data_IF_512249377307
#
_entry.id   IF_512249377307
#
_cell.length_a   1.000
_cell.length_b   1.000
_cell.length_c   1.000
_cell.angle_alpha   90.00
_cell.angle_beta   90.00
_cell.angle_gamma   90.00
#
_symmetry.space_group_name_H-M   'P 1'
#
loop_
_entity.id
_entity.type
_entity.pdbx_description
1 polymer ?
#
# COMPACT_ATOMS: atom_id res chain seq x y z
N UNK A 1 2.35 -20.84 -11.16
CA UNK A 1 2.04 -19.11 -11.24
C UNK A 1 1.86 -18.23 -10.27
N UNK A 2 2.67 -17.29 -10.33
CA UNK A 2 2.43 -16.33 -9.43
C UNK A 2 1.78 -14.86 -9.94
N UNK A 3 1.17 -14.19 -9.08
CA UNK A 3 0.69 -12.54 -8.98
C UNK A 3 1.06 -11.79 -8.01
N UNK A 4 1.44 -10.50 -8.45
CA UNK A 4 2.10 -9.68 -7.08
C UNK A 4 1.51 -8.78 -7.36
N UNK A 5 1.70 -7.21 -6.82
CA UNK A 5 0.87 -6.05 -6.45
C UNK A 5 -0.88 -5.72 -6.88
N UNK A 6 -1.10 -5.28 -7.55
CA UNK A 6 -2.72 -4.98 -7.64
C UNK A 6 -3.41 -6.04 -9.01
N UNK A 7 -2.49 -6.87 -9.72
CA UNK A 7 -3.35 -8.42 -10.20
C UNK A 7 -3.41 -8.87 -9.33
N UNK A 8 -3.06 -9.05 -7.89
CA UNK A 8 -3.48 -10.40 -6.77
C UNK A 8 -4.90 -9.44 -5.96
N UNK A 9 -5.32 -10.77 -5.67
CA UNK A 9 -6.89 -10.72 -5.01
C UNK A 9 -6.39 -11.87 -3.49
N UNK A 10 -6.41 -10.95 -2.47
CA UNK A 10 -6.07 -12.11 -1.30
C UNK A 10 -7.42 -11.57 -0.26
N UNK A 11 -7.09 -12.44 0.72
CA UNK A 11 -8.64 -12.68 2.39
C UNK A 11 -7.84 -11.81 3.05
N UNK A 12 -6.73 -10.96 3.53
CA UNK A 12 -6.37 -9.71 4.49
C UNK A 12 -6.77 -8.60 3.96
N UNK A 13 -7.92 -8.22 2.86
CA UNK A 13 -7.96 -6.99 2.38
C UNK A 13 -7.17 -5.98 2.99
N UNK A 14 -5.95 -5.98 1.89
CA UNK A 14 -5.15 -4.75 2.34
C UNK A 14 -5.33 -3.85 1.46
N UNK A 15 -4.82 -2.56 2.00
CA UNK A 15 -4.76 -1.49 0.70
C UNK A 15 -3.50 -1.53 -0.07
N UNK A 16 -3.97 -1.87 -1.36
CA UNK A 16 -3.08 -2.14 -2.21
C UNK A 16 -2.23 -0.44 -2.81
N UNK A 17 -1.19 -1.00 -1.92
CA UNK A 17 -0.14 0.77 -1.92
C UNK A 17 1.27 0.05 -2.79
N UNK A 18 2.37 0.54 -2.70
CA UNK A 18 3.62 0.14 -3.35
C UNK A 18 4.09 -0.40 -2.31
N UNK A 19 4.59 0.04 -1.02
CA UNK A 19 4.82 -1.59 0.12
C UNK A 19 4.32 -2.51 -0.10
N UNK A 20 3.15 -2.22 -0.31
CA UNK A 20 2.00 -3.72 -0.57
C UNK A 20 2.80 -5.03 -1.63
N UNK A 21 2.37 -4.24 -2.31
CA UNK A 21 3.29 -4.82 -3.80
C UNK A 21 4.29 -5.44 -3.60
N UNK A 22 5.92 -4.73 -2.91
CA UNK A 22 6.77 -5.08 -2.69
C UNK A 22 7.03 -6.23 -1.84
N UNK A 23 6.59 -5.99 -0.44
CA UNK A 23 6.79 -7.63 0.20
C UNK A 23 5.50 -8.55 -0.43
N UNK A 24 4.55 -8.43 -1.46
CA UNK A 24 3.86 -9.67 -2.18
C UNK A 24 5.50 -9.91 -3.19
N UNK A 25 5.85 -9.17 -3.99
CA UNK A 25 7.22 -9.68 -5.03
C UNK A 25 8.28 -10.39 -4.09
N UNK A 26 8.47 -9.93 -2.73
CA UNK A 26 9.55 -10.84 -1.49
C UNK A 26 8.94 -12.20 -1.66
N UNK A 27 7.09 -12.58 -1.27
CA UNK A 27 7.01 -13.59 -1.00
C UNK A 27 7.32 -14.27 -2.24
N UNK A 28 6.77 -13.69 -3.56
CA UNK A 28 6.94 -14.46 -4.55
C UNK A 28 7.92 -14.96 -5.15
N UNK A 29 9.10 -14.32 -4.78
CA UNK A 29 10.64 -14.71 -5.05
C UNK A 29 11.11 -15.63 -4.26
N UNK A 30 10.70 -15.70 -2.90
CA UNK A 30 11.25 -16.33 -2.09
C UNK A 30 10.20 -18.22 -2.62
N UNK A 31 9.05 -17.96 -2.66
CA UNK A 31 8.03 -19.38 -3.44
C UNK A 31 9.07 -19.61 -4.56
N UNK A 32 8.96 -19.18 -5.26
CA UNK A 32 9.47 -19.68 -6.65
C UNK A 32 10.76 -20.32 -6.57
N UNK A 33 11.44 -20.02 -5.51
CA UNK A 33 13.30 -20.76 -5.12
C UNK A 33 12.81 -21.66 -4.18
N UNK A 34 11.16 -21.67 -3.31
CA UNK A 34 11.26 -23.09 -2.45
C UNK A 34 10.73 -24.17 -3.23
N UNK A 35 9.65 -23.62 -4.77
CA UNK A 35 9.11 -24.70 -5.65
C UNK A 35 10.16 -25.40 -5.99
N UNK A 36 11.38 -24.67 -6.61
CA UNK A 36 11.98 -25.37 -7.39
C UNK A 36 13.14 -25.87 -6.42
N UNK A 37 12.92 -25.76 -5.53
CA UNK A 37 13.70 -26.76 -4.24
C UNK A 37 13.08 -28.10 -3.52
N UNK A 38 11.22 -27.63 -3.58
CA UNK A 38 10.59 -28.65 -3.17
C UNK A 38 10.63 -28.51 -1.63
N UNK A 39 10.75 -27.46 -1.30
CA UNK A 39 10.79 -26.98 0.23
C UNK A 39 9.35 -26.41 0.89
N UNK A 40 9.14 -26.06 2.09
CA UNK A 40 7.46 -25.49 2.27
C UNK A 40 7.40 -23.80 1.70
N UNK A 41 6.47 -23.93 1.02
CA UNK A 41 5.93 -22.27 0.58
C UNK A 41 5.66 -21.67 1.73
N UNK A 42 6.10 -20.22 1.85
CA UNK A 42 5.62 -19.34 3.19
C UNK A 42 3.98 -18.82 2.61
N UNK A 43 3.55 -18.41 3.72
CA UNK A 43 2.09 -17.79 3.36
C UNK A 43 1.95 -16.90 3.63
N UNK A 44 1.35 -15.63 2.58
CA UNK A 44 0.87 -14.37 3.29
C UNK A 44 -0.08 -14.41 4.26
N UNK A 45 0.37 -12.37 4.66
CA UNK A 45 1.13 -11.75 5.22
C UNK A 45 1.96 -12.18 6.24
N UNK A 46 2.01 -13.38 6.71
CA UNK A 46 2.82 -13.65 7.96
C UNK A 46 4.12 -14.10 8.20
N UNK A 47 4.07 -14.83 6.67
CA UNK A 47 5.51 -15.60 6.42
C UNK A 47 6.53 -14.41 5.28
N UNK A 48 6.20 -12.98 5.21
CA UNK A 48 7.34 -11.96 5.26
C UNK A 48 7.66 -10.96 5.71
N UNK A 49 6.08 -10.90 6.52
CA UNK A 49 6.11 -9.58 7.72
C UNK A 49 6.31 -10.19 9.14
N UNK A 50 6.13 -11.31 9.29
CA UNK A 50 5.74 -11.29 10.41
C UNK A 50 4.93 -11.47 11.82
N UNK A 51 3.57 -10.25 10.87
CA UNK A 51 2.66 -9.95 11.70
C UNK A 51 1.04 -10.68 10.91
N UNK A 52 -0.20 -10.25 11.23
CA UNK A 52 -1.02 -10.76 11.03
C UNK A 52 -1.11 -9.70 9.70
N UNK A 53 -0.85 -8.74 9.73
CA UNK A 53 -1.43 -7.49 9.27
C UNK A 53 -0.01 -6.31 8.59
N UNK A 54 -0.08 -6.23 6.90
CA UNK A 54 0.82 -5.25 6.63
C UNK A 54 0.87 -3.93 6.78
N UNK A 55 2.31 -3.31 7.32
CA UNK A 55 1.93 -1.62 7.66
C UNK A 55 1.18 -0.97 6.48
N UNK A 56 0.33 0.10 6.52
CA UNK A 56 0.02 0.99 5.77
C UNK A 56 0.55 2.26 5.58
N UNK A 57 1.33 1.83 4.96
CA UNK A 57 2.52 3.50 4.17
C UNK A 57 1.99 4.30 3.23
N UNK A 58 1.21 5.30 3.21
CA UNK A 58 0.98 6.18 2.02
C UNK A 58 1.43 7.79 2.22
N UNK A 59 1.83 8.79 0.87
CA UNK A 59 2.20 9.92 0.87
C UNK A 59 1.65 10.53 -0.15
N UNK A 60 0.76 11.86 0.02
CA UNK A 60 0.14 12.60 -0.75
C UNK A 60 0.71 14.14 -0.58
N UNK A 61 0.97 14.54 -2.18
CA UNK A 61 1.38 16.00 -2.32
C UNK A 61 0.12 16.66 -2.45
N UNK A 62 0.14 17.65 -1.21
CA UNK A 62 -0.71 18.82 -0.84
C UNK A 62 -0.40 20.13 -1.92
N UNK A 63 1.28 20.11 -2.57
CA UNK A 63 1.38 20.92 -3.38
C UNK A 63 2.66 21.40 -2.70
N UNK A 64 3.28 22.21 -3.76
CA UNK A 64 4.74 22.24 -4.08
C UNK A 64 5.74 22.43 -2.42
N UNK A 65 5.02 22.87 -1.61
CA UNK A 65 5.63 22.96 -0.02
C UNK A 65 5.18 22.33 0.73
N UNK A 66 4.31 21.34 0.70
CA UNK A 66 2.80 20.54 1.44
C UNK A 66 2.71 19.38 1.12
N UNK A 67 3.09 18.32 2.43
CA UNK A 67 2.80 16.81 1.96
C UNK A 67 2.23 16.35 3.10
N UNK A 68 1.51 15.24 3.34
CA UNK A 68 1.24 14.05 4.34
C UNK A 68 1.60 13.32 4.26
N UNK A 69 2.06 12.28 4.66
CA UNK A 69 2.50 10.79 5.06
C UNK A 69 1.96 10.01 6.44
N UNK A 70 1.00 9.03 5.74
CA UNK A 70 0.76 8.25 6.64
C UNK A 70 1.58 7.02 6.89
N UNK A 71 1.47 6.66 8.48
CA UNK A 71 1.93 5.48 8.63
C UNK A 71 1.09 4.91 9.49
N UNK A 72 0.45 3.91 8.92
CA UNK A 72 -0.57 2.83 10.39
C UNK A 72 -1.87 4.34 10.62
N UNK A 73 -1.44 4.42 11.93
CA UNK A 73 -2.26 5.45 12.88
C UNK A 73 -1.63 7.38 13.21
N UNK A 74 -0.68 7.08 12.60
CA UNK A 74 0.12 8.39 12.74
C UNK A 74 0.12 9.33 10.93
N UNK A 75 -0.06 10.57 11.28
CA UNK A 75 0.31 10.99 10.13
C UNK A 75 0.57 12.31 10.42
N UNK A 76 1.63 12.45 9.57
CA UNK A 76 2.13 13.44 9.22
C UNK A 76 1.80 14.85 8.42
N UNK A 77 1.83 15.74 8.81
CA UNK A 77 2.05 16.91 7.99
C UNK A 77 2.67 18.07 8.14
N UNK A 78 2.75 18.58 7.01
CA UNK A 78 3.73 19.81 6.88
C UNK A 78 5.09 20.03 5.82
N UNK A 79 5.93 21.01 5.89
CA UNK A 79 7.20 21.49 4.68
C UNK A 79 8.00 20.35 4.44
N UNK A 80 8.59 19.89 6.06
CA UNK A 80 9.58 18.53 5.83
C UNK A 80 9.03 17.39 5.53
N UNK A 81 7.72 17.05 5.65
CA UNK A 81 6.95 16.00 5.07
C UNK A 81 7.29 16.19 3.41
N UNK A 82 6.86 17.24 2.66
CA UNK A 82 7.21 17.50 1.26
C UNK A 82 9.01 17.00 1.39
N UNK A 83 9.61 17.10 2.02
CA UNK A 83 11.05 16.77 1.74
C UNK A 83 11.53 15.68 1.53
N UNK A 84 11.07 14.93 2.76
CA UNK A 84 10.78 13.67 3.33
C UNK A 84 9.72 12.88 1.77
N UNK A 85 8.88 13.28 1.07
CA UNK A 85 8.54 12.72 -0.16
C UNK A 85 9.61 12.33 -1.29
N UNK A 86 9.64 13.97 -1.36
CA UNK A 86 10.99 14.08 -2.56
C UNK A 86 12.16 13.03 -2.02
N UNK A 87 12.45 13.05 -0.95
CA UNK A 87 13.78 11.99 -0.32
C UNK A 87 13.45 10.32 -1.54
N UNK A 88 12.14 10.42 -0.42
CA UNK A 88 11.43 9.28 -1.08
C UNK A 88 11.29 8.81 -1.97
N UNK A 89 10.74 9.50 -3.21
CA UNK A 89 10.82 9.45 -4.62
C UNK A 89 12.32 9.14 -5.11
N UNK A 90 13.51 9.93 -5.28
CA UNK A 90 14.33 10.03 -5.23
C UNK A 90 15.18 8.69 -5.13
N UNK A 91 15.41 8.54 -3.64
CA UNK A 91 16.23 7.02 -3.43
C UNK A 91 15.35 6.06 -4.13
N UNK A 92 13.78 5.72 -4.29
CA UNK A 92 13.23 4.58 -5.17
C UNK A 92 13.89 4.66 -6.32
N UNK A 93 13.55 5.64 -7.01
CA UNK A 93 14.60 5.98 -8.62
C UNK A 93 15.82 5.60 -8.42
N UNK A 94 16.75 5.38 -7.60
CA UNK A 94 17.80 5.41 -7.65
C UNK A 94 18.29 3.78 -7.33
N UNK A 95 17.10 3.28 -6.31
CA UNK A 95 17.27 1.98 -6.22
C UNK A 95 16.69 1.25 -7.62
N UNK A 96 15.66 1.46 -8.10
CA UNK A 96 15.25 1.07 -9.59
C UNK A 96 16.70 0.97 -10.41
N UNK A 97 17.43 2.28 -10.43
CA UNK A 97 18.59 1.95 -11.13
C UNK A 97 19.95 1.59 -10.80
N UNK A 98 19.80 0.19 -9.90
CA UNK A 98 20.75 -0.59 -8.98
C UNK A 98 21.43 0.37 -8.44
N UNK A 99 21.51 1.71 -8.17
CA UNK A 99 22.24 2.19 -7.18
C UNK A 99 22.43 1.65 -6.07
N UNK A 100 23.69 1.43 -5.37
CA UNK A 100 24.09 1.02 -3.97
C UNK A 100 23.68 1.70 -3.28
N UNK A 101 23.82 2.74 -3.69
CA UNK A 101 23.15 3.90 -2.56
C UNK A 101 22.12 3.81 -2.15
N UNK A 102 20.78 3.66 -3.22
CA UNK A 102 19.47 3.46 -3.13
C UNK A 102 19.32 2.37 -2.53
N UNK A 103 19.98 1.09 -2.76
CA UNK A 103 19.67 -0.36 -2.28
C UNK A 103 19.94 -0.32 -1.14
N UNK A 104 21.19 0.55 -0.33
CA UNK A 104 21.28 0.46 1.24
C UNK A 104 20.65 1.08 2.42
N UNK A 105 19.91 2.21 1.68
CA UNK A 105 18.83 3.33 2.31
C UNK A 105 17.78 2.86 2.38
N UNK A 106 17.33 1.88 1.23
CA UNK A 106 15.87 1.09 1.54
C UNK A 106 16.16 0.05 2.66
N UNK A 107 17.18 -0.50 2.57
CA UNK A 107 17.05 -2.15 3.79
C UNK A 107 17.69 -1.52 5.03
N UNK A 108 18.03 0.25 4.95
CA UNK A 108 17.75 0.76 6.28
C UNK A 108 16.70 1.14 6.45
N UNK A 109 15.98 1.63 5.67
CA UNK A 109 14.43 2.22 5.57
C UNK A 109 13.47 1.23 6.17
N UNK A 110 13.63 -0.12 5.65
CA UNK A 110 12.60 -1.39 5.87
C UNK A 110 13.26 -2.12 7.48
N UNK A 111 14.06 -2.56 7.82
CA UNK A 111 14.33 -2.19 9.08
C UNK A 111 13.99 -1.43 10.22
N UNK A 112 14.11 -0.12 9.84
CA UNK A 112 13.23 1.08 10.81
C UNK A 112 11.74 0.65 10.41
N UNK A 113 11.20 0.98 9.35
CA UNK A 113 9.74 0.60 9.36
C UNK A 113 9.78 -0.78 10.27
N UNK A 114 9.56 -1.74 10.31
CA UNK A 114 9.72 -3.18 10.76
C UNK A 114 9.86 -2.82 12.12
N UNK A 115 10.78 -2.07 12.73
CA UNK A 115 10.93 -1.75 14.12
C UNK A 115 9.92 -0.63 14.60
N UNK A 116 9.55 0.51 13.80
CA UNK A 116 8.63 1.21 14.60
C UNK A 116 7.12 0.84 14.24
N UNK A 117 7.01 -0.18 13.63
CA UNK A 117 5.47 -1.32 13.36
C UNK A 117 5.62 -2.02 14.95
N UNK A 118 6.58 -2.65 15.09
CA UNK A 118 6.48 -3.71 16.57
C UNK A 118 6.51 -2.89 17.62
N UNK A 119 7.26 -1.33 17.72
CA UNK A 119 7.56 -0.48 18.98
C UNK A 119 6.62 0.59 19.17
N UNK A 120 6.33 1.45 18.58
CA UNK A 120 5.51 2.72 18.19
C UNK A 120 4.23 2.88 17.87
N UNK A 121 3.81 1.59 16.45
CA UNK A 121 2.25 1.98 16.65
C UNK A 121 2.05 0.92 15.85
N UNK A 122 1.43 -0.36 16.99
CA UNK A 122 0.37 -0.92 16.34
C UNK A 122 -0.90 -0.36 15.90
N UNK A 123 -1.32 -1.19 14.90
CA UNK A 123 -2.89 -0.57 14.07
C UNK A 123 -3.44 -0.14 14.94
N UNK A 124 -4.15 0.92 14.90
CA UNK A 124 -5.09 1.42 16.08
C UNK A 124 -6.67 0.48 15.58
N UNK A 125 -7.09 0.22 17.05
CA UNK A 125 -7.89 -0.77 16.87
C UNK A 125 -9.40 -0.38 16.34
N UNK A 126 -9.05 1.08 16.16
CA UNK A 126 -10.35 2.11 15.86
C UNK A 126 -10.80 1.94 14.34
N UNK A 127 -9.42 1.73 13.34
CA UNK A 127 -9.93 1.37 12.14
C UNK A 127 -10.00 -0.12 12.04
N UNK A 128 -9.88 -0.87 12.68
CA UNK A 128 -10.15 -2.42 12.47
C UNK A 128 -11.60 -2.38 13.01
N UNK A 129 -11.95 -1.35 13.76
CA UNK A 129 -13.50 -1.85 13.69
C UNK A 129 -14.64 -0.85 12.30
N UNK A 130 -14.22 0.19 12.11
CA UNK A 130 -14.49 0.39 10.70
C UNK A 130 -14.54 -0.56 9.29
N UNK A 131 -13.06 -1.06 9.04
CA UNK A 131 -12.87 -2.35 8.31
C UNK A 131 -14.06 -3.31 9.04
N UNK A 132 -14.03 -3.78 9.57
CA UNK A 132 -14.90 -4.65 10.55
C UNK A 132 -16.12 -4.07 10.18
N UNK A 133 -16.88 -3.38 10.05
CA UNK A 133 -18.54 -2.81 10.49
C UNK A 133 -18.30 -2.28 8.72
N UNK A 134 -17.64 -2.04 7.37
CA UNK A 134 -17.73 -2.24 6.48
C UNK A 134 -18.02 -3.71 5.64
N UNK A 135 -17.17 -4.43 6.32
CA UNK A 135 -17.11 -6.05 6.03
C UNK A 135 -18.66 -6.45 6.69
N UNK A 136 -19.54 -5.81 7.40
CA UNK A 136 -20.95 -6.66 7.75
C UNK A 136 -21.75 -6.15 6.93
N UNK A 137 -21.62 -5.14 6.06
CA UNK A 137 -22.88 -4.37 5.46
C UNK A 137 -22.44 -4.31 3.88
N UNK A 138 -20.85 -5.30 3.38
CA UNK A 138 -21.07 -5.89 1.96
C UNK A 138 -21.90 -7.16 1.69
N UNK A 139 -22.71 -7.36 2.68
CA UNK A 139 -24.20 -8.55 2.26
C UNK A 139 -25.24 -7.93 1.49
N UNK A 140 -25.03 -6.34 1.52
CA UNK A 140 -25.86 -5.95 0.86
C UNK A 140 -25.70 -5.03 -0.21
N UNK A 141 -24.98 -4.97 -1.43
CA UNK A 141 -24.88 -3.72 -2.32
C UNK A 141 -26.38 -3.26 -2.28
N UNK A 142 -25.79 -1.97 -1.90
CA UNK A 142 -26.40 -0.98 -2.63
C UNK A 142 -25.80 -0.88 -4.09
N UNK A 143 -27.05 -1.02 -5.16
CA UNK A 143 -26.83 -0.47 -6.50
C UNK A 143 -26.00 0.87 -6.22
N UNK A 144 -24.25 0.75 -6.42
CA UNK A 144 -23.94 2.27 -6.49
C UNK A 144 -24.37 2.57 -8.31
N UNK A 145 -25.34 3.30 -8.28
CA UNK A 145 -25.06 4.79 -9.19
C UNK A 145 -24.16 5.74 -9.13
N UNK A 146 -23.23 5.42 -9.46
CA UNK A 146 -22.43 6.46 -9.72
C UNK A 146 -22.75 7.39 -10.31
N UNK A 147 -23.31 8.65 -10.20
CA UNK A 147 -23.32 10.10 -11.03
C UNK A 147 -22.14 9.95 -12.06
N UNK A 148 -21.76 9.84 -12.84
CA UNK A 148 -20.77 9.92 -13.66
C UNK A 148 -21.18 11.51 -14.23
N UNK A 149 -20.61 12.69 -14.05
CA UNK A 149 -20.49 13.94 -14.56
C UNK A 149 -20.20 14.27 -16.15
N UNK A 150 -19.51 12.90 -16.53
CA UNK A 150 -19.53 13.30 -17.74
C UNK A 150 -20.45 12.18 -18.61
N UNK A 151 -20.99 11.55 -18.30
CA UNK A 151 -22.46 10.84 -18.87
C UNK A 151 -23.58 11.74 -18.94
N UNK A 152 -23.67 12.46 -17.96
CA UNK A 152 -24.93 13.33 -17.77
C UNK A 152 -24.72 14.57 -18.54
N UNK A 153 -23.72 14.98 -19.18
CA UNK A 153 -23.56 16.12 -20.11
C UNK A 153 -23.49 15.53 -21.47
N UNK A 154 -23.31 14.30 -21.80
CA UNK A 154 -23.77 13.51 -23.15
C UNK A 154 -25.27 13.38 -23.26
N UNK A 155 -25.99 13.06 -22.40
CA UNK A 155 -27.64 12.81 -22.17
C UNK A 155 -28.43 14.32 -22.25
N UNK A 156 -28.22 15.02 -22.00
CA UNK A 156 -28.50 16.66 -22.04
C UNK A 156 -29.15 16.92 -23.85
N UNK A 157 -30.40 17.15 -23.42
CA UNK A 157 -31.01 17.17 -24.99
C UNK A 157 -30.74 18.99 -25.68
N UNK A 158 -30.22 19.64 -24.76
CA UNK A 158 -29.77 21.31 -24.61
C UNK A 158 -28.49 21.25 -26.04
N UNK A 159 -28.12 19.90 -25.93
CA UNK A 159 -26.66 19.81 -27.42
C UNK A 159 -27.64 18.95 -28.35
N UNK A 160 -28.32 18.82 -29.01
CA UNK A 160 -28.91 17.82 -29.68
C UNK A 160 -29.68 18.66 -30.80
N UNK A 161 -28.54 19.50 -31.34
CA UNK A 161 -29.15 20.38 -32.52
C UNK A 161 -27.98 21.26 -32.93
#
# INVERSE_FOLDING_TARGET
IFCVGDMMSHSSRELKLGHTAEVNAHLAAHNIIADLHGTPLLTYPRGVTGADTTPKIWCLSLGRYHAVVGFNGLVLCGWYVAVLKWLLEWTKVAAASERPVGILFWKIADGVSNWLHRTLLPPSKFLAKDDAQDSLNEGSQPELSFPHPVLEVLNNPIFAD
#
